data_IF_717595202192
#
_entry.id   IF_717595202192
#
_cell.length_a   1.000
_cell.length_b   1.000
_cell.length_c   1.000
_cell.angle_alpha   90.00
_cell.angle_beta   90.00
_cell.angle_gamma   90.00
#
_symmetry.space_group_name_H-M   'P 1'
#
loop_
_entity.id
_entity.type
_entity.pdbx_description
1 polymer ?
#
# COMPACT_ATOMS: atom_id res chain seq x y z
N UNK A 1 33.10 0.94 8.38
CA UNK A 1 33.53 1.35 9.87
C UNK A 1 31.83 1.55 10.38
N UNK A 2 31.08 2.75 9.63
CA UNK A 2 29.71 3.05 9.81
C UNK A 2 28.86 2.34 9.85
N UNK A 3 28.99 1.03 8.33
CA UNK A 3 27.63 0.07 8.37
C UNK A 3 27.88 -0.56 9.41
N UNK A 4 29.59 -1.09 9.78
CA UNK A 4 29.83 -2.43 10.61
C UNK A 4 29.16 -1.62 12.25
N UNK A 5 28.75 -0.49 12.36
CA UNK A 5 28.18 0.11 13.72
C UNK A 5 26.77 -0.04 13.44
N UNK A 6 26.13 -0.23 12.53
CA UNK A 6 24.76 -0.73 12.28
C UNK A 6 24.08 0.68 12.03
N UNK A 7 24.46 1.39 11.36
CA UNK A 7 24.47 2.79 10.97
C UNK A 7 23.53 2.04 9.46
N UNK A 8 22.62 2.66 8.91
CA UNK A 8 22.61 2.76 7.15
C UNK A 8 23.25 3.58 6.46
N UNK A 9 23.64 3.07 5.52
CA UNK A 9 24.25 4.59 4.91
C UNK A 9 23.40 4.21 3.47
N UNK A 10 23.39 5.36 2.63
CA UNK A 10 22.24 5.57 1.28
C UNK A 10 23.80 5.48 0.21
N UNK A 11 23.41 5.43 -0.81
CA UNK A 11 24.72 5.20 -1.87
C UNK A 11 24.47 6.40 -2.35
N UNK A 12 23.74 6.98 -2.35
CA UNK A 12 23.31 8.57 -3.09
C UNK A 12 22.29 9.40 -2.57
N UNK A 13 21.84 10.85 -2.74
CA UNK A 13 21.25 11.58 -2.16
C UNK A 13 19.71 11.18 -2.43
N UNK A 14 19.47 10.65 -2.96
CA UNK A 14 18.10 10.04 -3.81
C UNK A 14 17.75 8.69 -2.38
N UNK A 15 18.55 8.02 -2.64
CA UNK A 15 18.65 6.96 -1.10
C UNK A 15 18.60 7.39 -0.02
N UNK A 16 18.99 8.65 0.64
CA UNK A 16 19.56 9.34 1.70
C UNK A 16 17.83 9.91 1.94
N UNK A 17 17.40 10.64 1.17
CA UNK A 17 16.06 11.40 1.63
C UNK A 17 15.28 10.38 1.62
N UNK A 18 15.16 8.77 0.69
CA UNK A 18 14.09 8.35 0.86
C UNK A 18 14.09 7.53 2.38
N UNK A 19 15.47 7.14 2.57
CA UNK A 19 15.87 6.33 4.13
C UNK A 19 15.12 7.44 5.28
N UNK A 20 15.71 8.81 5.43
CA UNK A 20 15.20 9.64 6.29
C UNK A 20 13.86 9.99 6.44
N UNK A 21 13.20 9.97 5.21
CA UNK A 21 11.64 10.03 4.71
C UNK A 21 10.77 8.87 5.29
N UNK A 22 11.75 7.73 5.31
CA UNK A 22 10.86 6.50 6.07
C UNK A 22 11.34 6.25 7.53
N UNK A 23 12.69 6.37 7.61
CA UNK A 23 12.72 6.77 9.54
C UNK A 23 11.81 7.16 10.14
N UNK A 24 11.53 8.85 9.44
CA UNK A 24 10.89 9.75 10.51
C UNK A 24 9.20 9.27 10.46
N UNK A 25 8.78 8.10 9.53
CA UNK A 25 7.26 8.01 8.60
C UNK A 25 7.24 6.88 10.16
N UNK A 26 8.22 5.86 10.05
CA UNK A 26 8.04 4.89 10.70
C UNK A 26 8.40 4.42 11.89
N UNK A 27 9.02 5.60 12.41
CA UNK A 27 9.72 5.53 13.78
C UNK A 27 9.12 5.27 14.78
N UNK A 28 7.19 5.68 14.64
CA UNK A 28 6.59 4.65 15.86
C UNK A 28 5.41 3.91 15.52
N UNK A 29 5.83 2.97 14.32
CA UNK A 29 5.59 1.76 14.13
C UNK A 29 6.00 0.98 14.63
N UNK A 30 5.35 -0.17 14.46
CA UNK A 30 5.84 -1.59 15.30
C UNK A 30 6.55 -2.38 13.91
N UNK A 31 7.44 -2.86 13.87
CA UNK A 31 7.92 -3.60 12.93
C UNK A 31 8.30 -4.91 13.52
N UNK A 32 7.38 -6.01 13.10
CA UNK A 32 7.59 -7.11 13.91
C UNK A 32 8.09 -8.50 13.15
N UNK A 33 8.45 -8.43 11.76
CA UNK A 33 8.87 -9.53 10.82
C UNK A 33 8.94 -8.83 9.31
N UNK A 34 9.24 -9.72 8.26
CA UNK A 34 9.56 -9.44 7.07
C UNK A 34 8.79 -10.00 6.33
N UNK A 35 7.50 -9.53 6.08
CA UNK A 35 6.04 -10.13 5.60
C UNK A 35 5.03 -9.12 4.99
N UNK A 36 5.21 -8.61 3.73
CA UNK A 36 4.75 -7.69 3.27
C UNK A 36 3.15 -8.01 2.85
N UNK A 37 2.66 -7.56 2.74
CA UNK A 37 1.37 -7.35 2.12
C UNK A 37 1.60 -6.20 0.78
N UNK A 38 1.27 -6.39 -0.51
CA UNK A 38 1.03 -4.97 -1.57
C UNK A 38 -0.60 -5.24 -2.10
N UNK A 39 -0.77 -3.88 -2.39
CA UNK A 39 -1.98 -3.72 -3.34
C UNK A 39 -1.87 -2.53 -4.10
N UNK A 40 -2.09 -2.56 -4.98
CA UNK A 40 -2.25 -1.75 -6.18
C UNK A 40 -3.47 -1.98 -7.50
N UNK A 41 -3.78 -0.90 -7.84
CA UNK A 41 -4.73 -1.18 -8.99
C UNK A 41 -4.19 -0.96 -10.42
N UNK A 42 -2.58 -1.47 -10.56
CA UNK A 42 -2.04 -1.69 -11.70
C UNK A 42 -0.84 -3.02 -11.19
N UNK A 43 -1.14 -3.76 -12.51
CA UNK A 43 -0.71 -4.92 -12.26
C UNK A 43 1.03 -5.09 -12.81
N UNK A 44 1.68 -4.17 -13.29
CA UNK A 44 2.60 -3.80 -13.42
C UNK A 44 3.57 -3.59 -11.88
N UNK A 45 2.69 -2.44 -11.27
CA UNK A 45 2.98 -2.55 -9.97
C UNK A 45 3.42 -3.41 -9.01
N UNK A 46 2.10 -4.23 -8.68
CA UNK A 46 1.98 -5.42 -8.04
C UNK A 46 3.36 -6.53 -8.64
N UNK A 47 3.45 -6.65 -9.39
CA UNK A 47 4.77 -7.43 -9.89
C UNK A 47 6.26 -6.84 -9.48
N UNK A 48 6.27 -5.35 -10.31
CA UNK A 48 7.68 -4.50 -9.61
C UNK A 48 7.54 -4.76 -7.79
N UNK A 49 6.48 -4.15 -7.21
CA UNK A 49 6.74 -4.26 -5.38
C UNK A 49 7.34 -5.79 -5.43
N UNK A 50 6.73 -7.20 -5.95
CA UNK A 50 7.19 -8.18 -5.39
C UNK A 50 8.49 -8.22 -6.06
N UNK A 51 9.10 -7.92 -6.82
CA UNK A 51 10.31 -8.22 -7.55
C UNK A 51 11.60 -7.65 -6.83
N UNK A 52 10.76 -6.68 -5.75
CA UNK A 52 11.89 -5.70 -5.22
C UNK A 52 11.72 -6.34 -4.08
N UNK A 53 11.33 -6.81 -3.28
CA UNK A 53 11.72 -7.43 -2.12
C UNK A 53 13.31 -8.22 -1.44
N UNK A 54 13.35 -8.63 -2.23
CA UNK A 54 14.76 -9.52 -2.40
C UNK A 54 16.09 -8.34 -2.50
N UNK A 55 16.96 -8.34 -1.84
CA UNK A 55 18.18 -7.71 -1.96
C UNK A 55 19.61 -8.75 -1.30
N UNK A 56 21.23 -8.03 -1.78
CA UNK A 56 21.86 -8.79 -1.13
C UNK A 56 22.23 -8.74 0.79
N UNK A 57 21.51 -8.07 0.49
CA UNK A 57 21.78 -7.40 2.55
C UNK A 57 20.29 -7.70 3.36
N UNK A 58 18.94 -8.15 2.29
CA UNK A 58 17.98 -8.17 3.18
C UNK A 58 16.99 -9.51 1.95
N UNK A 59 16.18 -10.13 2.95
CA UNK A 59 15.06 -10.77 1.79
C UNK A 59 13.95 -10.36 3.19
N UNK A 60 12.47 -9.90 2.14
CA UNK A 60 11.25 -10.00 2.72
C UNK A 60 10.35 -11.20 1.82
N UNK A 61 9.52 -11.06 2.11
CA UNK A 61 8.50 -12.46 1.50
C UNK A 61 7.16 -11.40 1.40
N UNK A 62 6.18 -11.83 0.75
CA UNK A 62 5.09 -11.91 0.29
C UNK A 62 4.13 -12.41 1.05
N UNK A 63 3.50 -12.26 1.81
CA UNK A 63 2.76 -12.74 3.55
C UNK A 63 1.62 -13.46 2.47
N UNK A 64 1.65 -15.09 2.96
CA UNK A 64 0.11 -15.30 2.58
C UNK A 64 -1.23 -15.27 3.41
N UNK A 65 -1.78 -14.45 2.96
CA UNK A 65 -3.29 -14.49 3.12
C UNK A 65 -3.60 -15.53 4.06
N UNK A 66 -4.37 -15.22 5.10
CA UNK A 66 -5.44 -16.02 5.73
C UNK A 66 -6.30 -16.27 5.43
N UNK A 67 -7.70 -17.10 4.84
CA UNK A 67 -8.42 -17.34 4.61
C UNK A 67 -9.09 -16.76 4.81
N UNK A 68 -9.54 -15.66 5.92
CA UNK A 68 -10.67 -15.09 6.64
C UNK A 68 -10.13 -13.13 5.68
N UNK A 69 -8.98 -12.69 5.77
CA UNK A 69 -9.02 -11.92 5.15
C UNK A 69 -9.31 -12.35 3.28
N UNK A 70 -8.42 -13.26 2.63
CA UNK A 70 -9.14 -13.82 1.47
C UNK A 70 -10.83 -13.54 1.55
N UNK A 71 -11.91 -14.24 2.74
CA UNK A 71 -12.98 -13.87 2.33
C UNK A 71 -13.28 -12.75 2.04
N UNK A 72 -12.74 -11.75 3.61
CA UNK A 72 -13.20 -10.41 3.61
C UNK A 72 -12.86 -9.29 2.08
N UNK A 73 -11.64 -9.41 1.51
CA UNK A 73 -11.59 -8.85 0.24
C UNK A 73 -12.38 -9.40 -0.84
N UNK A 74 -12.69 -10.52 -0.97
CA UNK A 74 -13.95 -11.16 -1.86
C UNK A 74 -14.76 -10.06 -1.58
N UNK A 75 -15.32 -10.21 -0.47
CA UNK A 75 -16.85 -9.25 0.10
C UNK A 75 -16.60 -7.76 -0.16
N UNK A 76 -15.15 -7.12 -0.08
CA UNK A 76 -15.28 -6.30 -0.31
C UNK A 76 -15.11 -5.71 -1.93
N UNK A 77 -14.65 -6.40 -2.79
CA UNK A 77 -14.52 -6.76 -4.48
C UNK A 77 -16.11 -7.26 -4.83
N UNK A 78 -16.67 -8.01 -4.14
CA UNK A 78 -18.26 -7.68 -4.62
C UNK A 78 -18.70 -6.94 -4.81
N UNK A 79 -18.83 -6.36 -3.42
CA UNK A 79 -19.85 -5.53 -3.24
C UNK A 79 -19.58 -4.17 -4.28
N UNK A 80 -18.27 -3.90 -4.50
CA UNK A 80 -17.95 -2.71 -6.02
C UNK A 80 -17.92 -3.58 -7.45
N UNK A 81 -18.50 -4.81 -7.25
CA UNK A 81 -18.64 -5.52 -8.94
C UNK A 81 -17.49 -5.77 -9.41
N UNK A 82 -16.50 -5.96 -8.76
CA UNK A 82 -15.01 -5.97 -9.21
C UNK A 82 -14.66 -7.45 -8.74
N UNK A 83 -15.05 -8.69 -8.45
CA UNK A 83 -15.26 -10.15 -7.70
C UNK A 83 -14.70 -10.84 -8.90
N UNK A 84 -15.20 -10.53 -10.34
CA UNK A 84 -15.09 -11.71 -11.83
C UNK A 84 -13.65 -10.68 -12.68
N UNK A 85 -13.40 -9.66 -11.90
CA UNK A 85 -11.88 -8.79 -12.11
C UNK A 85 -11.10 -9.31 -11.25
N UNK A 86 -10.73 -9.58 -10.31
CA UNK A 86 -9.55 -9.60 -9.52
C UNK A 86 -9.81 -10.75 -8.88
N UNK A 87 -8.50 -11.77 -8.88
CA UNK A 87 -7.90 -12.52 -8.05
C UNK A 87 -7.31 -12.10 -6.85
N UNK A 88 -8.20 -12.93 -5.54
CA UNK A 88 -7.58 -11.92 -4.13
C UNK A 88 -6.32 -12.65 -4.14
N UNK A 89 -5.10 -12.58 -4.16
CA UNK A 89 -3.77 -13.21 -3.68
C UNK A 89 -2.95 -11.71 -3.20
N UNK A 90 -1.77 -11.84 -2.83
CA UNK A 90 -0.83 -11.39 -2.46
C UNK A 90 0.23 -11.37 -3.45
N UNK A 91 1.12 -10.46 -4.28
CA UNK A 91 0.25 -8.82 -4.50
C UNK A 91 -0.67 -8.67 -4.97
N UNK A 92 -1.68 -8.02 -4.64
CA UNK A 92 -3.17 -7.61 -5.27
C UNK A 92 -3.31 -6.95 -6.16
N UNK A 93 -3.92 -6.96 -7.36
CA UNK A 93 -4.14 -5.60 -8.37
C UNK A 93 -5.81 -5.68 -8.49
N UNK A 94 -5.81 -4.74 -7.51
CA UNK A 94 -7.19 -4.76 -7.47
C UNK A 94 -8.23 -3.71 -8.41
N UNK A 95 -7.18 -3.95 -9.95
CA UNK A 95 -8.15 -2.69 -10.50
C UNK A 95 -8.06 -1.16 -10.58
N UNK A 96 -7.94 -1.09 -11.77
CA UNK A 96 -8.24 0.93 -11.90
C UNK A 96 -9.89 1.11 -11.93
N UNK A 97 -10.55 0.14 -11.64
CA UNK A 97 -11.89 0.41 -11.34
C UNK A 97 -12.24 0.63 -9.27
N UNK A 98 -11.21 0.29 -8.64
CA UNK A 98 -11.41 0.48 -7.00
C UNK A 98 -11.84 1.10 -6.92
N UNK A 99 -12.29 2.10 -5.99
CA UNK A 99 -12.43 3.32 -5.86
C UNK A 99 -11.69 3.44 -4.18
N UNK A 100 -11.59 4.79 -3.62
CA UNK A 100 -11.34 5.15 -2.42
C UNK A 100 -11.69 4.01 -1.29
N UNK A 101 -12.97 3.89 -0.89
CA UNK A 101 -13.36 3.08 -0.32
C UNK A 101 -12.69 1.23 -0.36
N UNK A 102 -12.68 1.19 -1.64
CA UNK A 102 -12.16 -0.27 -1.98
C UNK A 102 -10.74 -0.35 -1.37
N UNK A 103 -10.05 0.91 -1.84
CA UNK A 103 -8.50 0.74 -0.97
C UNK A 103 -8.65 1.00 0.20
N UNK A 104 -9.01 1.59 1.40
CA UNK A 104 -9.01 1.62 2.45
C UNK A 104 -9.23 0.41 2.88
N UNK A 105 -10.54 -0.09 2.37
CA UNK A 105 -11.11 -1.34 3.37
C UNK A 105 -10.12 -2.57 2.96
N UNK A 106 -9.36 -2.81 1.84
CA UNK A 106 -9.02 -3.80 1.56
C UNK A 106 -6.64 -3.85 1.76
N UNK A 107 -6.53 -2.07 2.28
CA UNK A 107 -5.94 -2.15 3.15
C UNK A 107 -5.80 -2.55 4.58
N UNK A 108 -7.09 -2.22 5.04
CA UNK A 108 -7.32 -2.44 6.32
C UNK A 108 -7.64 -4.09 6.96
N UNK A 109 -8.06 -4.60 5.90
CA UNK A 109 -8.17 -5.72 5.66
C UNK A 109 -6.85 -6.67 5.76
N UNK A 110 -5.90 -6.01 5.05
CA UNK A 110 -3.91 -6.56 5.03
C UNK A 110 -3.56 -6.19 6.14
N UNK A 111 -4.06 -5.19 7.03
CA UNK A 111 -3.73 -4.36 7.95
C UNK A 111 -4.15 -5.69 9.23
N UNK A 112 -4.71 -6.28 9.38
CA UNK A 112 -5.60 -6.98 10.38
C UNK A 112 -4.88 -8.48 9.89
N UNK A 113 -4.40 -8.91 9.13
CA UNK A 113 -3.93 -10.46 8.64
C UNK A 113 -2.69 -10.80 10.05
N UNK A 114 -2.79 -11.75 10.36
CA UNK A 114 -1.86 -11.90 10.89
C UNK A 114 -0.47 -12.07 10.24
N UNK A 115 -0.29 -12.45 9.15
CA UNK A 115 0.19 -13.01 8.41
C UNK A 115 1.37 -11.79 7.22
N UNK A 116 0.64 -10.91 7.81
CA UNK A 116 1.42 -9.26 6.93
C UNK A 116 1.63 -9.06 8.38
N UNK A 117 3.35 -8.48 8.29
CA UNK A 117 4.20 -7.48 8.62
C UNK A 117 3.81 -5.84 8.73
N UNK A 118 4.04 -5.24 7.12
CA UNK A 118 3.41 -4.31 6.82
C UNK A 118 2.80 -4.13 5.48
N UNK A 119 2.29 -3.01 4.86
CA UNK A 119 1.40 -2.84 4.17
C UNK A 119 2.01 -1.98 3.02
N UNK A 120 2.19 -1.87 1.99
CA UNK A 120 2.73 -1.82 0.60
C UNK A 120 1.56 -1.26 -0.11
N UNK A 121 1.43 0.04 -0.30
CA UNK A 121 -0.11 0.66 -1.38
C UNK A 121 -0.02 1.24 -2.55
N UNK A 122 0.30 1.17 -3.97
CA UNK A 122 0.35 1.96 -4.78
C UNK A 122 -1.12 2.31 -4.97
N UNK A 123 -0.91 3.74 -5.56
CA UNK A 123 -1.98 4.89 -5.77
C UNK A 123 -1.50 5.34 -7.03
N UNK A 124 -2.24 4.89 -8.55
CA UNK A 124 -2.37 6.28 -9.60
C UNK A 124 -3.05 7.17 -9.31
N UNK A 125 -2.74 8.31 -9.28
CA UNK A 125 -3.72 9.41 -9.09
C UNK A 125 -4.48 10.13 -10.21
N UNK A 126 -4.03 9.13 -11.30
CA UNK A 126 -4.73 9.11 -12.63
C UNK A 126 -5.66 8.20 -12.34
N UNK A 127 -5.99 7.27 -11.87
CA UNK A 127 -7.12 6.76 -12.05
C UNK A 127 -8.54 6.95 -11.58
N UNK A 128 -9.48 6.55 -12.50
CA UNK A 128 -10.53 6.87 -12.89
C UNK A 128 -11.69 7.22 -11.23
N UNK A 129 -11.20 6.23 -10.72
CA UNK A 129 -12.04 5.67 -9.71
C UNK A 129 -11.66 6.46 -8.16
N UNK A 130 -10.38 7.05 -8.25
CA UNK A 130 -9.26 7.79 -7.21
C UNK A 130 -9.75 9.28 -6.97
N UNK A 131 -9.74 9.99 -5.83
CA UNK A 131 -9.95 11.41 -5.42
C UNK A 131 -8.22 11.56 -5.13
N UNK A 132 -7.70 11.41 -6.32
CA UNK A 132 -6.31 12.20 -5.89
C UNK A 132 -6.00 13.12 -6.42
N UNK A 133 -6.20 13.85 -6.99
CA UNK A 133 -5.95 14.76 -7.84
C UNK A 133 -7.03 16.34 -7.36
N UNK A 134 -6.97 17.20 -7.71
CA UNK A 134 -7.82 18.81 -7.90
C UNK A 134 -8.53 18.45 -8.96
N UNK A 135 -9.84 18.93 -9.03
CA UNK A 135 -11.37 18.91 -9.73
C UNK A 135 -10.73 19.69 -10.86
N UNK A 136 -11.34 19.22 -12.35
CA UNK A 136 -11.34 19.69 -13.10
C UNK A 136 -12.61 19.89 -13.80
N UNK A 137 -12.27 20.59 -15.30
CA UNK A 137 -13.57 20.62 -15.98
C UNK A 137 -13.74 19.20 -16.84
N UNK A 138 -12.50 18.20 -16.98
CA UNK A 138 -12.69 17.16 -17.44
C UNK A 138 -13.10 15.72 -16.57
N UNK A 139 -12.77 16.06 -15.22
CA UNK A 139 -12.90 15.50 -14.11
C UNK A 139 -13.99 16.15 -13.03
N UNK A 140 -15.18 16.26 -13.21
CA UNK A 140 -16.12 17.25 -12.25
C UNK A 140 -16.08 16.22 -11.33
N UNK A 141 -16.53 16.35 -9.70
CA UNK A 141 -16.65 15.63 -8.86
C UNK A 141 -16.12 15.29 -8.01
N UNK A 142 -14.77 14.70 -8.50
CA UNK A 142 -13.67 14.05 -8.20
C UNK A 142 -12.54 15.22 -7.80
N UNK A 143 -12.56 15.08 -6.15
CA UNK A 143 -11.62 15.97 -6.09
C UNK A 143 -10.89 15.66 -4.57
N UNK A 144 -9.07 16.07 -4.59
CA UNK A 144 -8.83 15.41 -3.34
C UNK A 144 -9.04 15.93 -2.25
N UNK A 145 -9.76 16.92 -2.25
CA UNK A 145 -10.60 18.21 -1.00
C UNK A 145 -11.22 17.30 -0.29
N UNK A 146 -11.98 15.93 -1.30
CA UNK A 146 -13.45 15.87 -0.43
C UNK A 146 -13.15 14.86 0.76
N UNK A 147 -13.46 14.87 1.52
CA UNK A 147 -13.02 14.34 3.15
C UNK A 147 -13.47 12.49 2.86
N UNK A 148 -13.86 11.87 1.85
CA UNK A 148 -13.81 10.56 1.40
C UNK A 148 -12.81 10.02 0.85
N UNK A 149 -12.12 11.07 0.09
CA UNK A 149 -10.57 10.87 -0.57
C UNK A 149 -9.67 9.96 -0.12
N UNK A 150 -8.75 9.12 -0.67
CA UNK A 150 -8.10 7.93 -0.40
C UNK A 150 -6.98 9.05 0.30
N UNK A 151 -6.40 9.79 -0.18
CA UNK A 151 -5.58 11.38 0.41
C UNK A 151 -6.15 11.72 1.74
N UNK A 152 -7.36 11.87 1.92
CA UNK A 152 -7.66 12.16 3.89
C UNK A 152 -7.39 10.75 4.76
N UNK A 153 -8.20 10.06 4.02
CA UNK A 153 -8.88 8.77 5.12
C UNK A 153 -7.62 7.54 5.37
N UNK A 154 -6.67 7.59 4.19
CA UNK A 154 -5.32 6.63 4.37
C UNK A 154 -4.72 7.49 5.30
N UNK A 155 -4.40 8.23 5.82
CA UNK A 155 -3.22 8.56 6.69
C UNK A 155 -3.88 8.50 8.30
N UNK A 156 -5.44 8.65 8.16
CA UNK A 156 -7.04 8.77 9.41
C UNK A 156 -6.32 6.74 9.89
N UNK A 157 -6.00 5.97 8.80
CA UNK A 157 -6.05 4.20 8.89
C UNK A 157 -4.78 4.16 9.55
N UNK A 158 -3.91 5.00 8.68
CA UNK A 158 -2.19 4.61 9.57
C UNK A 158 -1.94 4.93 10.66
N UNK A 159 -2.66 6.19 11.33
CA UNK A 159 -2.35 6.16 12.59
C UNK A 159 -2.66 5.96 13.54
N UNK A 160 -4.17 4.77 13.14
CA UNK A 160 -5.05 4.37 14.28
C UNK A 160 -4.67 2.80 14.09
N UNK A 161 -3.32 2.51 13.41
CA UNK A 161 -3.43 1.30 13.32
C UNK A 161 -1.28 0.88 14.01
N UNK A 162 -1.13 -0.08 14.01
CA UNK A 162 1.14 -0.50 14.71
C UNK A 162 1.27 -0.63 13.45
N UNK A 163 1.12 -1.17 12.85
CA UNK A 163 1.65 -1.67 11.82
C UNK A 163 1.90 -0.88 10.84
N UNK A 164 3.09 -0.30 9.89
CA UNK A 164 3.25 0.47 8.66
C UNK A 164 2.25 0.31 7.62
N UNK A 165 1.96 1.17 6.73
CA UNK A 165 1.70 0.96 5.91
C UNK A 165 2.62 2.22 5.13
N UNK A 166 2.92 1.98 3.72
CA UNK A 166 3.86 2.63 2.80
C UNK A 166 3.04 3.24 1.71
N UNK A 167 2.80 4.30 1.23
CA UNK A 167 2.23 4.51 -0.15
C UNK A 167 3.16 4.72 -1.19
N UNK A 168 3.00 4.56 -2.41
CA UNK A 168 3.94 4.43 -3.58
C UNK A 168 2.96 4.88 -4.59
N UNK A 169 3.33 6.36 -5.03
CA UNK A 169 2.63 7.40 -5.74
C UNK A 169 3.61 7.76 -7.06
N UNK A 170 3.08 7.05 -8.16
CA UNK A 170 3.74 7.50 -9.38
C UNK A 170 2.96 9.15 -10.29
#
# INVERSE_FOLDING_TARGET
>A
VVRHAGAMVAEDLNSFDDLFYLAGVLHAKKIEGGRLGAISGAGFESVGMADSIVADTFAMEMGALEPQTVERVEEILRSKRLDALVEVRNPIDINPGADDEAHLQITEAFLHDPNIDAVVVGLDPTAPSVRALEASSLRPGFDLTDPQSTVHLMPLLVARNAKPVIGVVD
#
